data_IF_674949788433
#
_entry.id   IF_674949788433
#
_cell.length_a   1.000
_cell.length_b   1.000
_cell.length_c   1.000
_cell.angle_alpha   90.00
_cell.angle_beta   90.00
_cell.angle_gamma   90.00
#
_symmetry.space_group_name_H-M   'P 1'
#
loop_
_entity.id
_entity.type
_entity.pdbx_description
1 polymer ?
#
# COMPACT_ATOMS: atom_id res chain seq x y z
N UNK A 1 14.27 49.83 53.20
CA UNK A 1 14.81 48.81 52.47
C UNK A 1 13.54 47.53 52.06
N UNK A 2 12.73 47.77 50.70
CA UNK A 2 11.94 46.73 50.70
C UNK A 2 11.38 46.79 49.17
N UNK A 3 12.27 45.89 48.81
CA UNK A 3 12.21 45.17 47.04
C UNK A 3 10.73 44.66 46.67
N UNK A 4 9.75 45.17 46.14
CA UNK A 4 8.74 44.30 45.68
C UNK A 4 9.50 44.03 43.95
N UNK A 5 8.93 42.48 44.19
CA UNK A 5 9.70 42.30 42.54
C UNK A 5 8.30 41.81 42.02
N UNK A 6 8.34 41.77 40.83
CA UNK A 6 7.11 42.14 40.02
C UNK A 6 7.40 40.64 39.27
N UNK A 7 6.08 39.43 39.50
CA UNK A 7 6.14 38.02 39.02
C UNK A 7 5.81 38.42 37.88
N UNK A 8 6.43 38.75 36.61
CA UNK A 8 5.80 38.55 35.39
C UNK A 8 5.06 36.92 34.55
N UNK A 9 4.48 36.86 35.09
CA UNK A 9 3.75 35.04 34.51
C UNK A 9 3.97 35.40 32.80
N UNK A 10 4.83 34.46 32.43
CA UNK A 10 4.63 34.19 30.84
C UNK A 10 3.78 32.84 30.61
N UNK A 11 2.36 33.24 30.19
CA UNK A 11 1.86 32.32 29.40
C UNK A 11 1.97 31.65 28.42
N UNK A 12 2.60 30.57 28.61
CA UNK A 12 3.04 29.18 27.22
C UNK A 12 2.13 29.43 26.15
N UNK A 13 1.83 29.63 25.10
CA UNK A 13 0.47 29.29 24.37
C UNK A 13 1.34 27.85 23.57
N UNK A 14 0.97 27.15 24.01
CA UNK A 14 1.36 25.71 23.19
C UNK A 14 0.52 25.11 21.75
N UNK A 15 0.97 25.76 20.67
CA UNK A 15 0.05 25.38 19.64
C UNK A 15 0.35 23.99 19.48
N UNK A 16 -0.52 23.51 19.49
CA UNK A 16 -0.80 21.80 18.94
C UNK A 16 -0.38 21.90 17.39
N UNK A 17 0.63 21.98 16.31
CA UNK A 17 0.90 21.69 15.14
C UNK A 17 0.12 20.39 14.95
N UNK A 18 -0.70 19.93 14.23
CA UNK A 18 -1.17 18.80 13.49
C UNK A 18 -0.52 18.50 11.97
N UNK A 19 0.61 17.66 12.19
CA UNK A 19 0.95 17.14 11.40
C UNK A 19 0.14 16.25 10.48
N UNK A 20 -0.13 16.74 9.13
CA UNK A 20 -1.04 16.00 8.19
C UNK A 20 -0.27 15.24 7.39
N UNK A 21 0.25 14.09 7.61
CA UNK A 21 0.46 12.62 7.07
C UNK A 21 0.31 12.60 5.85
N UNK A 22 0.24 13.23 4.87
CA UNK A 22 0.26 12.92 3.62
C UNK A 22 0.53 11.44 3.93
N UNK A 23 -0.76 11.43 2.33
CA UNK A 23 -0.76 9.70 2.50
C UNK A 23 0.84 8.73 1.70
N UNK A 24 0.86 7.72 2.32
CA UNK A 24 2.08 7.39 2.08
C UNK A 24 1.91 6.22 1.28
N UNK A 25 2.78 6.20 -0.43
CA UNK A 25 2.73 5.28 -1.13
C UNK A 25 3.71 4.44 -1.39
N UNK A 26 3.85 3.17 -1.68
CA UNK A 26 5.35 2.77 -1.37
C UNK A 26 5.15 1.12 -2.38
N UNK A 27 6.39 1.01 -2.85
CA UNK A 27 6.37 -0.72 -3.42
C UNK A 27 7.40 -1.35 -2.46
N UNK A 28 6.27 -2.63 -2.20
CA UNK A 28 6.42 -3.68 -1.15
C UNK A 28 7.08 -4.70 -1.64
N UNK A 29 8.03 -5.11 -1.35
CA UNK A 29 8.59 -6.33 -2.24
C UNK A 29 8.57 -7.49 -0.35
N UNK A 30 7.83 -8.56 -1.12
CA UNK A 30 7.85 -9.56 0.16
C UNK A 30 8.08 -10.91 -0.65
N UNK A 31 7.79 -11.83 0.31
CA UNK A 31 8.50 -13.66 0.12
C UNK A 31 7.53 -14.44 0.13
N UNK A 32 7.00 -15.78 -0.87
CA UNK A 32 5.88 -16.86 -0.78
C UNK A 32 6.92 -18.08 -0.66
N UNK A 33 7.32 -18.50 0.26
CA UNK A 33 8.07 -19.19 -0.11
C UNK A 33 9.83 -19.23 -0.09
N UNK A 34 10.36 -20.01 -1.82
CA UNK A 34 11.41 -19.28 -2.45
C UNK A 34 10.94 -18.10 -3.28
N UNK A 35 9.54 -17.68 -3.75
CA UNK A 35 9.43 -16.74 -4.81
C UNK A 35 9.06 -15.43 -4.17
N UNK A 36 9.42 -14.73 -4.98
CA UNK A 36 9.39 -13.03 -4.75
C UNK A 36 8.14 -12.45 -5.56
N UNK A 37 7.60 -11.49 -4.86
CA UNK A 37 6.51 -10.81 -5.13
C UNK A 37 6.49 -9.08 -4.22
N UNK A 38 5.83 -8.46 -5.13
CA UNK A 38 5.54 -7.06 -5.45
C UNK A 38 4.30 -7.27 -4.55
N UNK A 39 3.93 -5.75 -3.85
CA UNK A 39 2.84 -5.05 -3.69
C UNK A 39 2.93 -3.58 -3.76
N UNK A 40 1.99 -2.80 -4.66
CA UNK A 40 1.40 -1.44 -4.15
C UNK A 40 0.62 -1.23 -3.53
N UNK A 41 0.84 -0.55 -1.78
CA UNK A 41 0.52 -0.38 -1.08
C UNK A 41 0.09 1.57 -0.55
N UNK A 42 -0.72 1.53 -1.03
CA UNK A 42 -1.24 3.46 -0.83
C UNK A 42 -2.03 3.59 0.45
N UNK A 43 -1.69 4.42 1.23
CA UNK A 43 -2.06 5.01 2.74
C UNK A 43 -3.00 5.89 2.35
N UNK A 44 -4.32 6.27 3.12
CA UNK A 44 -4.86 6.93 2.73
C UNK A 44 -3.91 8.22 4.15
N UNK A 45 -4.97 9.38 3.48
CA UNK A 45 -4.63 10.69 4.91
C UNK A 45 -5.43 10.18 5.95
N UNK A 46 -4.57 10.26 7.09
CA UNK A 46 -5.07 9.90 8.65
C UNK A 46 -5.21 8.17 8.58
N UNK A 47 -6.00 7.97 9.24
CA UNK A 47 -7.03 6.52 9.58
C UNK A 47 -7.22 5.74 8.68
N UNK A 48 -6.97 4.96 8.20
CA UNK A 48 -7.93 3.91 6.88
C UNK A 48 -8.72 3.23 7.57
N UNK A 49 -9.97 3.53 6.87
CA UNK A 49 -11.12 3.02 7.34
C UNK A 49 -11.47 1.42 7.19
N UNK A 50 -11.26 1.13 6.23
CA UNK A 50 -10.61 -0.57 6.03
C UNK A 50 -9.52 -0.76 5.46
N UNK A 51 -9.06 -2.19 5.01
CA UNK A 51 -7.55 -2.28 3.75
C UNK A 51 -8.81 -2.90 2.89
N UNK A 52 -8.17 -2.94 1.79
CA UNK A 52 -9.24 -2.88 0.29
C UNK A 52 -7.59 -3.78 -0.49
N UNK A 53 -7.79 -5.12 -0.91
CA UNK A 53 -6.88 -6.17 -1.90
C UNK A 53 -7.35 -5.54 -2.91
N UNK A 54 -6.45 -4.83 -4.12
CA UNK A 54 -6.78 -5.39 -5.77
C UNK A 54 -5.92 -6.58 -6.23
N UNK A 55 -6.45 -7.41 -6.98
CA UNK A 55 -6.11 -8.66 -7.71
C UNK A 55 -6.38 -8.24 -9.09
N UNK A 56 -5.00 -8.05 -9.44
CA UNK A 56 -4.81 -7.46 -10.68
C UNK A 56 -5.64 -8.45 -12.13
N UNK A 57 -5.48 -7.68 -13.27
CA UNK A 57 -6.11 -8.54 -14.00
C UNK A 57 -5.21 -9.18 -14.55
N UNK A 58 -6.04 -10.06 -15.92
CA UNK A 58 -4.95 -10.97 -16.92
C UNK A 58 -3.47 -10.35 -17.18
N UNK A 59 -2.81 -9.08 -17.48
CA UNK A 59 -1.73 -8.92 -17.56
C UNK A 59 -0.93 -8.35 -16.47
N UNK A 60 -1.20 -8.75 -15.22
CA UNK A 60 -0.20 -8.60 -14.26
C UNK A 60 -0.07 -6.81 -13.47
N UNK A 61 0.31 -6.85 -12.45
CA UNK A 61 0.36 -5.38 -11.71
C UNK A 61 1.47 -4.38 -12.33
N UNK A 62 0.60 -3.38 -13.05
CA UNK A 62 0.83 -2.18 -13.82
C UNK A 62 -0.05 -1.13 -13.13
N UNK A 63 0.54 0.10 -14.07
CA UNK A 63 0.28 1.32 -13.46
C UNK A 63 -1.34 1.97 -13.41
N UNK A 64 -2.23 0.50 -13.92
CA UNK A 64 -4.10 0.76 -13.72
C UNK A 64 -4.48 0.28 -12.28
N UNK A 65 -3.85 -0.70 -11.86
CA UNK A 65 -4.27 -1.17 -10.36
C UNK A 65 -3.64 -0.34 -9.19
N UNK A 66 -2.28 0.17 -9.60
CA UNK A 66 -1.23 1.04 -8.79
C UNK A 66 -2.53 2.76 -8.93
N UNK A 67 -2.69 3.00 -10.04
CA UNK A 67 -3.79 4.01 -10.12
C UNK A 67 -5.02 4.17 -9.08
N UNK A 68 -5.50 2.86 -9.23
CA UNK A 68 -6.63 2.18 -8.64
C UNK A 68 -6.65 2.90 -6.97
N UNK A 69 -5.24 2.25 -6.48
CA UNK A 69 -5.05 1.73 -5.25
C UNK A 69 -4.57 2.98 -4.99
N UNK A 70 -4.21 3.89 -5.81
CA UNK A 70 -4.30 5.47 -5.31
C UNK A 70 -5.88 6.47 -4.99
N UNK A 71 -6.79 6.08 -5.86
CA UNK A 71 -7.80 6.24 -5.97
C UNK A 71 -8.59 6.05 -4.64
N UNK A 72 -8.30 4.81 -4.04
CA UNK A 72 -9.39 3.64 -2.71
C UNK A 72 -8.42 4.73 -1.71
N UNK A 73 -7.07 5.14 -1.32
CA UNK A 73 -6.07 6.00 -0.76
C UNK A 73 -7.51 6.99 -0.73
N UNK A 74 -7.32 7.77 -1.42
CA UNK A 74 -8.11 9.28 -2.01
C UNK A 74 -9.52 9.09 -1.24
N UNK A 75 -9.91 8.09 -1.12
CA UNK A 75 -11.40 7.51 -0.26
C UNK A 75 -11.48 7.50 1.02
N UNK A 76 -10.25 7.37 1.57
CA UNK A 76 -9.69 7.03 2.96
C UNK A 76 -9.58 5.06 3.39
N UNK A 77 -9.57 4.31 2.27
CA UNK A 77 -9.02 3.41 2.51
C UNK A 77 -7.37 3.06 2.46
N UNK A 78 -7.18 2.12 3.09
CA UNK A 78 -5.89 1.46 2.73
C UNK A 78 -5.67 0.70 1.72
N UNK A 79 -5.10 0.56 0.60
CA UNK A 79 -5.04 -0.41 -0.72
C UNK A 79 -3.89 -0.83 -1.12
N UNK A 80 -3.85 -2.30 -1.22
CA UNK A 80 -2.80 -3.06 -1.34
C UNK A 80 -3.61 -3.59 -3.12
N UNK A 81 -2.44 -3.18 -3.37
CA UNK A 81 -2.22 -4.02 -5.01
C UNK A 81 -1.23 -5.07 -5.28
N UNK A 82 -1.56 -6.42 -5.27
CA UNK A 82 -0.69 -7.61 -5.24
C UNK A 82 -0.70 -7.52 -6.76
N UNK A 83 1.22 -8.08 -6.84
CA UNK A 83 1.57 -8.88 -8.01
C UNK A 83 1.93 -10.44 -7.52
N UNK A 84 0.68 -10.80 -8.57
CA UNK A 84 0.45 -12.13 -8.41
C UNK A 84 1.62 -13.23 -9.24
N UNK A 85 1.59 -12.79 -10.24
CA UNK A 85 3.24 -13.37 -11.00
C UNK A 85 4.12 -13.61 -10.46
N UNK A 86 4.36 -12.60 -9.84
CA UNK A 86 6.14 -12.74 -9.12
C UNK A 86 7.21 -11.75 -10.20
N UNK A 87 8.00 -11.67 -9.63
CA UNK A 87 8.86 -10.11 -9.89
C UNK A 87 9.76 -10.77 -11.09
N UNK A 88 9.95 -12.21 -11.09
CA UNK A 88 10.81 -13.11 -12.00
C UNK A 88 10.02 -13.21 -13.49
N UNK A 89 8.65 -13.03 -13.46
CA UNK A 89 7.46 -12.91 -14.68
C UNK A 89 8.15 -12.19 -15.54
N UNK A 90 7.95 -12.75 -16.39
CA UNK A 90 8.44 -12.05 -18.32
C UNK A 90 7.17 -11.71 -18.62
N UNK A 91 6.66 -10.17 -18.54
CA UNK A 91 5.47 -9.47 -19.44
C UNK A 91 5.50 -8.89 -20.24
N UNK A 92 5.67 -9.53 -21.39
CA UNK A 92 5.77 -8.81 -22.85
C UNK A 92 4.79 -9.54 -23.88
N UNK A 93 3.94 -8.76 -23.35
CA UNK A 93 2.52 -9.37 -24.61
C UNK A 93 2.11 -10.39 -23.91
N UNK A 94 1.08 -10.53 -24.96
CA UNK A 94 -0.21 -11.77 -24.84
C UNK A 94 0.08 -13.04 -24.62
N UNK A 95 1.18 -13.40 -25.15
CA UNK A 95 1.61 -14.87 -24.80
C UNK A 95 2.09 -15.34 -23.57
N UNK A 96 2.71 -14.12 -23.15
CA UNK A 96 3.57 -14.02 -21.53
C UNK A 96 2.58 -14.02 -20.52
N UNK A 97 1.62 -12.99 -20.56
CA UNK A 97 -0.09 -12.73 -19.67
C UNK A 97 -0.77 -14.21 -19.80
N UNK A 98 -1.01 -14.87 -20.75
CA UNK A 98 -1.74 -15.75 -21.33
C UNK A 98 -0.84 -16.85 -19.96
N UNK A 99 0.23 -16.96 -20.48
CA UNK A 99 1.03 -18.21 -19.68
C UNK A 99 0.91 -17.94 -18.15
N UNK A 100 1.71 -16.92 -17.58
CA UNK A 100 1.08 -16.32 -16.37
C UNK A 100 -0.68 -16.92 -15.66
N UNK A 101 -1.19 -16.02 -16.34
CA UNK A 101 -2.37 -16.55 -15.89
C UNK A 101 -2.85 -17.74 -16.17
N UNK A 102 -2.32 -18.22 -17.20
CA UNK A 102 -3.03 -19.98 -17.49
C UNK A 102 -1.87 -20.99 -15.95
N UNK A 103 -0.50 -20.04 -15.29
CA UNK A 103 -0.16 -21.37 -14.64
C UNK A 103 -1.21 -20.55 -13.29
N UNK A 104 -2.06 -19.41 -12.68
CA UNK A 104 -3.09 -19.51 -11.28
C UNK A 104 -4.21 -20.40 -11.82
N UNK A 105 -5.01 -20.28 -13.14
CA UNK A 105 -5.61 -21.24 -13.50
C UNK A 105 -5.72 -22.58 -13.15
N UNK A 106 -4.54 -23.33 -13.86
CA UNK A 106 -4.45 -24.25 -13.53
C UNK A 106 -3.88 -24.80 -12.20
N UNK A 107 -3.47 -24.34 -11.34
CA UNK A 107 -3.21 -24.04 -10.32
C UNK A 107 -3.64 -23.28 -8.92
N UNK A 108 -5.47 -23.47 -8.98
CA UNK A 108 -6.24 -22.34 -7.42
C UNK A 108 -5.47 -22.35 -6.81
N UNK A 109 -4.98 -23.71 -6.03
CA UNK A 109 -4.30 -23.60 -4.56
C UNK A 109 -2.85 -22.68 -4.53
N UNK A 110 -2.62 -22.24 -5.60
CA UNK A 110 -1.35 -21.44 -5.61
C UNK A 110 -1.71 -20.35 -5.84
N UNK A 111 -3.36 -20.03 -6.28
CA UNK A 111 -3.62 -18.40 -6.74
C UNK A 111 -4.29 -18.11 -5.52
N UNK A 112 -5.14 -18.61 -4.48
CA UNK A 112 -5.31 -18.68 -3.47
C UNK A 112 -4.37 -18.31 -2.34
N UNK A 113 -3.18 -19.13 -2.18
CA UNK A 113 -2.24 -19.38 -1.28
C UNK A 113 -1.51 -17.12 -1.40
N UNK A 114 -1.36 -17.61 -2.98
CA UNK A 114 -0.44 -16.01 -2.91
C UNK A 114 -1.45 -15.08 -2.75
N UNK A 115 -2.74 -14.39 -3.11
CA UNK A 115 -3.59 -13.88 -2.23
C UNK A 115 -3.71 -13.48 -0.79
N UNK A 116 -3.47 -15.15 -0.28
CA UNK A 116 -3.93 -15.08 1.32
C UNK A 116 -2.80 -14.88 1.97
N UNK A 117 -1.49 -14.73 1.32
CA UNK A 117 -0.19 -14.33 1.83
C UNK A 117 0.71 -13.00 1.35
N UNK A 118 -0.03 -12.33 0.83
CA UNK A 118 0.20 -11.14 -0.04
C UNK A 118 -0.22 -10.04 1.67
N UNK A 119 1.58 -10.08 1.23
CA UNK A 119 1.83 -8.64 2.73
C UNK A 119 1.38 -9.07 3.73
#
# INVERSE_FOLDING_TARGET
MMLIRPILQSIFLLAATQTIAAGHNSMITYQIGDNEYKAFVAEPEGTASTTVYIIHDWNGLDDYEIGRARMLAEQGYRAVALDLFGVDAKLDGFDDYRRETGKLYKDRSEFRTRISKGI
#
